data_IF_673023756477
#
_entry.id   IF_673023756477
#
_cell.length_a   1.000
_cell.length_b   1.000
_cell.length_c   1.000
_cell.angle_alpha   90.00
_cell.angle_beta   90.00
_cell.angle_gamma   90.00
#
_symmetry.space_group_name_H-M   'P 1'
#
loop_
_entity.id
_entity.type
_entity.pdbx_description
1 polymer ?
#
# COMPACT_ATOMS: atom_id res chain seq x y z
N UNK A 1 15.62 5.60 0.99
CA UNK A 1 14.59 6.78 1.22
C UNK A 1 14.87 7.46 2.36
N UNK A 2 15.42 7.46 3.79
CA UNK A 2 15.74 8.68 4.96
C UNK A 2 14.59 9.34 4.99
N UNK A 3 13.11 8.91 5.12
CA UNK A 3 12.15 9.35 5.86
C UNK A 3 11.54 8.10 6.84
N UNK A 4 10.36 9.04 7.41
CA UNK A 4 9.71 8.15 8.54
C UNK A 4 8.80 7.63 7.88
N UNK A 5 8.00 6.76 8.10
CA UNK A 5 6.96 5.95 7.99
C UNK A 5 5.48 6.53 7.37
N UNK A 6 5.20 7.54 8.29
CA UNK A 6 4.05 8.65 8.55
C UNK A 6 4.48 9.56 7.10
N UNK A 7 5.52 9.60 6.46
CA UNK A 7 5.60 10.68 5.65
C UNK A 7 5.98 9.65 4.36
N UNK A 8 6.22 8.36 4.61
CA UNK A 8 6.21 7.45 3.28
C UNK A 8 5.38 7.91 2.53
N UNK A 9 3.88 7.72 3.34
CA UNK A 9 2.56 7.68 1.98
C UNK A 9 2.33 8.79 1.63
N UNK A 10 2.72 10.29 2.05
CA UNK A 10 2.87 11.45 1.42
C UNK A 10 3.78 11.58 0.15
N UNK A 11 4.63 11.20 0.57
CA UNK A 11 6.39 10.87 -0.93
C UNK A 11 5.30 9.84 -1.76
N UNK A 12 5.20 9.27 -1.57
CA UNK A 12 4.28 8.24 -2.85
C UNK A 12 3.60 8.40 -3.48
N UNK A 13 2.55 9.83 -3.00
CA UNK A 13 1.22 10.58 -3.58
C UNK A 13 2.01 11.96 -4.13
N UNK A 14 2.95 12.07 -4.28
CA UNK A 14 3.97 13.34 -4.91
C UNK A 14 4.23 12.66 -6.75
N UNK A 15 4.45 10.88 -6.90
CA UNK A 15 4.48 10.16 -8.05
C UNK A 15 3.83 10.73 -8.93
N UNK A 16 4.24 11.70 -9.67
CA UNK A 16 3.67 11.86 -11.28
C UNK A 16 3.37 10.59 -12.15
N UNK A 17 4.74 9.59 -12.00
CA UNK A 17 5.00 8.83 -12.95
C UNK A 17 3.82 7.50 -11.97
N UNK A 18 3.02 7.24 -12.90
CA UNK A 18 1.88 6.07 -12.72
C UNK A 18 2.73 4.75 -12.67
N UNK A 19 2.56 4.09 -11.83
CA UNK A 19 3.16 2.51 -12.18
C UNK A 19 2.08 1.95 -12.96
N UNK A 20 1.78 2.81 -14.21
CA UNK A 20 0.85 1.95 -14.99
C UNK A 20 1.20 0.96 -15.62
N UNK A 21 0.74 0.11 -16.26
CA UNK A 21 1.18 -1.24 -16.87
C UNK A 21 1.48 -0.83 -18.82
N UNK A 22 1.68 0.31 -18.52
CA UNK A 22 2.07 0.52 -20.06
C UNK A 22 3.11 1.40 -20.31
N UNK A 23 4.65 1.34 -20.84
CA UNK A 23 5.27 2.22 -21.52
C UNK A 23 5.74 3.54 -21.06
N UNK A 24 6.41 2.71 -20.07
CA UNK A 24 7.71 4.04 -19.45
C UNK A 24 8.62 2.87 -18.41
N UNK A 25 9.41 2.79 -18.42
CA UNK A 25 10.50 1.88 -17.12
C UNK A 25 10.02 1.97 -16.30
N UNK A 26 9.44 0.49 -16.50
CA UNK A 26 8.18 -0.01 -15.14
C UNK A 26 9.73 -0.69 -14.10
N UNK A 27 9.67 0.29 -13.45
CA UNK A 27 10.47 -0.68 -12.37
C UNK A 27 9.87 -1.88 -11.61
N UNK A 28 10.24 -3.45 -11.97
CA UNK A 28 9.22 -4.21 -11.13
C UNK A 28 10.03 -4.36 -9.96
N UNK A 29 9.13 -4.19 -8.93
CA UNK A 29 10.09 -4.60 -7.86
C UNK A 29 9.52 -6.53 -7.60
N UNK A 30 10.55 -7.16 -6.69
CA UNK A 30 10.15 -8.37 -6.61
C UNK A 30 9.66 -8.10 -5.51
N UNK A 31 8.00 -8.34 -5.18
CA UNK A 31 7.39 -8.08 -4.47
C UNK A 31 7.01 -9.08 -3.51
N UNK A 32 7.99 -10.73 -3.84
CA UNK A 32 7.41 -11.52 -2.03
C UNK A 32 8.82 -11.63 -1.60
N UNK A 33 9.73 -10.94 -1.41
CA UNK A 33 10.88 -11.43 -0.18
C UNK A 33 11.12 -9.81 -0.10
N UNK A 34 10.87 -9.60 1.30
CA UNK A 34 11.58 -8.26 1.87
C UNK A 34 12.82 -8.21 1.63
N UNK A 35 13.48 -8.91 1.60
CA UNK A 35 14.92 -8.80 1.89
C UNK A 35 15.75 -8.61 0.14
N UNK A 36 14.65 -9.09 -0.93
CA UNK A 36 15.49 -8.67 -2.05
C UNK A 36 14.25 -7.29 -2.44
N UNK A 37 12.93 -7.39 -2.39
CA UNK A 37 12.54 -5.86 -2.71
C UNK A 37 13.27 -4.96 -1.58
N UNK A 38 13.61 -4.31 -0.81
CA UNK A 38 14.31 -3.89 -0.12
C UNK A 38 15.76 -3.74 -1.20
N UNK A 39 16.30 -4.51 -1.41
CA UNK A 39 17.25 -3.94 -2.37
C UNK A 39 17.15 -4.07 -3.30
N UNK A 40 16.15 -3.93 -4.34
CA UNK A 40 15.81 -3.24 -5.36
C UNK A 40 15.24 -2.00 -5.67
N UNK A 41 14.76 -1.75 -3.96
CA UNK A 41 14.52 0.00 -3.96
C UNK A 41 15.68 0.17 -4.09
N UNK A 42 16.93 -0.13 -2.83
CA UNK A 42 18.41 0.49 -3.03
C UNK A 42 18.86 0.63 -4.46
N UNK A 43 18.94 -0.42 -5.61
CA UNK A 43 19.75 -0.19 -6.39
C UNK A 43 18.61 1.20 -7.45
N UNK A 44 17.16 0.71 -7.48
CA UNK A 44 16.30 2.56 -7.88
C UNK A 44 16.98 3.73 -7.80
N UNK A 45 17.15 3.90 -6.16
CA UNK A 45 17.49 5.00 -5.82
C UNK A 45 18.80 5.23 -6.21
N UNK A 46 20.31 3.92 -6.22
CA UNK A 46 21.44 3.99 -7.03
C UNK A 46 21.32 4.37 -8.39
N UNK A 47 20.53 4.30 -9.10
CA UNK A 47 20.08 4.57 -10.74
C UNK A 47 19.41 6.02 -10.71
N UNK A 48 19.27 6.45 -9.92
CA UNK A 48 18.90 7.93 -10.20
C UNK A 48 17.36 7.77 -10.14
N UNK A 49 16.57 6.79 -9.48
CA UNK A 49 14.74 6.83 -10.07
C UNK A 49 14.39 7.92 -8.88
N UNK A 50 13.54 8.52 -9.07
CA UNK A 50 12.87 9.99 -8.24
C UNK A 50 12.67 8.91 -6.69
N UNK A 51 12.80 9.29 -5.68
CA UNK A 51 12.47 8.94 -4.59
C UNK A 51 10.72 8.71 -4.24
N UNK A 52 10.20 9.92 -4.78
CA UNK A 52 8.31 9.83 -5.16
C UNK A 52 8.12 8.18 -5.84
N UNK A 53 8.74 8.12 -7.00
CA UNK A 53 8.33 7.01 -7.75
C UNK A 53 8.65 5.76 -6.78
N UNK A 54 9.83 5.55 -6.12
CA UNK A 54 10.38 4.32 -5.34
C UNK A 54 9.43 4.02 -4.20
N UNK A 55 9.53 5.23 -3.89
CA UNK A 55 8.24 5.39 -2.15
C UNK A 55 6.79 4.63 -3.06
N UNK A 56 6.32 5.48 -4.49
CA UNK A 56 4.89 4.66 -4.71
C UNK A 56 5.16 3.24 -5.16
N UNK A 57 6.39 2.36 -5.88
CA UNK A 57 6.53 1.45 -6.03
C UNK A 57 6.63 0.60 -5.02
N UNK A 58 7.15 1.21 -3.90
CA UNK A 58 7.01 -0.12 -2.59
C UNK A 58 5.67 0.31 -1.97
N UNK A 59 4.58 1.05 -2.08
CA UNK A 59 3.45 0.61 -1.98
C UNK A 59 2.34 -0.05 -2.72
N UNK A 60 2.83 0.00 -4.31
CA UNK A 60 2.61 -1.05 -4.72
C UNK A 60 3.02 -2.44 -4.62
N UNK A 61 4.00 -2.78 -4.56
CA UNK A 61 4.24 -3.92 -4.06
C UNK A 61 3.84 -4.77 -3.07
N UNK A 62 3.41 -3.66 -2.03
CA UNK A 62 2.48 -4.32 -0.99
C UNK A 62 1.01 -4.53 -1.51
N UNK A 63 0.50 -3.87 -2.10
CA UNK A 63 -0.62 -3.86 -2.57
C UNK A 63 -1.07 -4.69 -3.23
N UNK A 64 -0.03 -5.31 -4.17
CA UNK A 64 0.07 -6.27 -5.20
C UNK A 64 0.08 -7.88 -4.38
N UNK A 65 1.22 -8.03 -3.59
CA UNK A 65 1.80 -9.03 -2.72
C UNK A 65 0.18 -9.43 -1.80
N UNK A 66 -0.81 -7.97 -1.34
CA UNK A 66 -1.79 -8.87 -0.89
C UNK A 66 -3.05 -8.76 -1.39
N UNK A 67 -3.08 -8.01 -3.12
CA UNK A 67 -4.20 -8.76 -3.80
C UNK A 67 -3.95 -9.93 -4.27
N UNK A 68 -2.80 -10.68 -4.79
CA UNK A 68 -2.64 -12.14 -5.45
C UNK A 68 -2.69 -13.05 -4.32
N UNK A 69 -2.42 -12.70 -3.22
CA UNK A 69 -2.29 -13.67 -2.39
C UNK A 69 -3.72 -13.94 -1.49
N UNK A 70 -4.16 -12.98 -1.60
CA UNK A 70 -5.50 -12.79 -0.31
C UNK A 70 -6.73 -12.30 -1.18
N UNK A 71 -7.04 -11.57 -2.28
CA UNK A 71 -7.93 -11.07 -2.72
C UNK A 71 -8.23 -11.58 -4.28
N UNK A 72 -7.20 -12.01 -4.98
CA UNK A 72 -7.44 -12.04 -6.04
C UNK A 72 -8.98 -13.26 -6.45
N UNK A 73 -8.93 -14.72 -5.57
CA UNK A 73 -10.35 -15.09 -5.82
C UNK A 73 -11.62 -14.71 -5.03
N UNK A 74 -11.44 -13.76 -4.80
CA UNK A 74 -12.40 -13.27 -3.35
C UNK A 74 -14.01 -12.10 -4.38
N UNK A 75 -14.89 -12.29 -4.06
CA UNK A 75 -15.98 -11.43 -4.50
C UNK A 75 -15.66 -10.00 -3.90
N UNK A 76 -15.41 -8.97 -4.00
CA UNK A 76 -14.77 -7.49 -3.57
C UNK A 76 -16.73 -6.75 -3.87
N UNK A 77 -17.13 -6.53 -2.93
CA UNK A 77 -18.29 -5.89 -2.70
C UNK A 77 -18.74 -4.40 -2.20
N UNK A 78 -18.73 -3.40 -2.55
CA UNK A 78 -18.79 -2.19 -1.82
C UNK A 78 -19.50 -1.84 -0.19
N UNK A 79 -19.42 -1.36 0.68
CA UNK A 79 -18.09 -0.65 0.13
C UNK A 79 -16.72 -1.20 1.16
N UNK A 80 -15.63 -0.97 0.66
CA UNK A 80 -14.70 -1.74 0.98
C UNK A 80 -14.05 -0.97 2.43
N UNK A 81 -13.96 -1.01 3.83
CA UNK A 81 -13.03 -0.92 4.80
C UNK A 81 -12.03 -1.32 4.83
N UNK A 82 -10.79 -0.14 4.92
CA UNK A 82 -9.52 -0.08 5.27
C UNK A 82 -8.88 -0.01 6.42
N UNK A 83 -8.51 -1.01 7.55
CA UNK A 83 -8.44 -0.64 8.64
C UNK A 83 -6.41 -1.52 9.18
N UNK A 84 -6.01 -1.08 10.43
CA UNK A 84 -5.11 -1.72 10.74
C UNK A 84 -4.18 -0.52 10.36
N UNK A 85 -2.77 -0.79 11.00
CA UNK A 85 -1.27 0.23 11.02
C UNK A 85 -1.09 0.65 9.42
N UNK A 86 -1.15 -0.43 8.46
CA UNK A 86 -0.64 0.04 6.90
C UNK A 86 -1.96 1.13 6.32
N UNK A 87 -3.51 1.27 6.51
CA UNK A 87 -4.59 2.10 6.84
C UNK A 87 -4.01 3.72 6.59
N UNK A 88 -3.18 3.82 7.61
CA UNK A 88 -2.21 5.22 7.72
C UNK A 88 -1.50 5.64 6.83
N UNK A 89 -1.12 4.86 5.66
CA UNK A 89 -0.09 4.99 4.74
C UNK A 89 -0.68 5.37 3.35
N UNK A 90 -1.21 6.54 3.14
CA UNK A 90 -1.93 7.06 2.00
C UNK A 90 -1.86 6.26 0.62
N UNK A 91 -0.66 5.81 0.42
CA UNK A 91 -0.02 5.85 -1.01
C UNK A 91 -0.63 4.19 -0.85
N UNK A 92 -0.50 3.70 0.24
CA UNK A 92 -1.13 2.21 0.02
C UNK A 92 -2.71 1.93 -0.35
N UNK A 93 -2.94 2.82 -0.09
CA UNK A 93 -4.55 2.84 0.52
C UNK A 93 -4.99 3.19 -1.13
N UNK A 94 -3.88 3.85 -1.77
CA UNK A 94 -4.31 4.60 -3.59
C UNK A 94 -4.08 3.61 -4.42
N UNK A 95 -3.21 2.42 -4.15
CA UNK A 95 -3.15 1.47 -4.63
C UNK A 95 -3.55 -0.05 -4.50
N UNK A 96 -4.29 0.13 -3.57
CA UNK A 96 -5.40 -1.11 -3.15
C UNK A 96 -6.27 -0.12 -4.38
N UNK A 97 -7.31 0.88 -4.06
CA UNK A 97 -8.36 1.47 -5.20
C UNK A 97 -7.71 1.13 -6.20
N UNK A 98 -6.36 1.64 -7.40
CA UNK A 98 -6.39 1.21 -8.23
C UNK A 98 -6.39 -0.23 -8.36
N UNK A 99 -5.98 -0.90 -7.77
CA UNK A 99 -6.20 -2.33 -8.15
C UNK A 99 -7.74 -3.17 -8.27
N UNK A 100 -8.54 -2.45 -6.77
CA UNK A 100 -9.49 -3.43 -6.77
C UNK A 100 -10.36 -2.51 -7.80
N UNK A 101 -10.40 -1.37 -8.49
CA UNK A 101 -11.24 -0.29 -8.88
C UNK A 101 -12.37 0.10 -8.13
N UNK A 102 -12.50 0.50 -6.81
CA UNK A 102 -13.72 0.64 -5.93
C UNK A 102 -12.59 1.76 -5.03
N UNK A 103 -13.99 2.87 -4.79
CA UNK A 103 -13.28 3.48 -3.62
C UNK A 103 -13.13 2.94 -2.01
N UNK A 104 -12.02 3.47 -1.30
CA UNK A 104 -11.71 2.25 -0.23
C UNK A 104 -12.19 3.26 0.85
N UNK A 105 -12.59 3.08 2.11
CA UNK A 105 -13.13 3.92 2.97
C UNK A 105 -11.98 3.83 4.70
N UNK A 106 -11.45 4.80 4.80
CA UNK A 106 -10.73 4.87 6.13
C UNK A 106 -11.14 5.07 7.28
N UNK A 107 -11.19 4.47 8.30
CA UNK A 107 -12.48 5.43 9.34
C UNK A 107 -11.34 5.96 10.32
N UNK A 108 -11.94 7.06 10.99
CA UNK A 108 -10.90 7.18 12.22
C UNK A 108 -10.46 6.39 12.73
N UNK A 109 -9.09 6.37 13.42
CA UNK A 109 -8.43 5.66 14.37
C UNK A 109 -8.25 4.34 13.75
N UNK A 110 -8.29 3.57 12.63
CA UNK A 110 -8.64 2.71 11.69
C UNK A 110 -7.12 1.48 12.25
N UNK A 111 -6.44 2.12 12.81
CA UNK A 111 -5.61 0.96 13.09
C UNK A 111 -6.43 0.60 15.00
N UNK A 112 -6.61 1.41 15.22
CA UNK A 112 -7.24 0.43 16.99
C UNK A 112 -8.43 -0.21 16.08
N UNK A 113 -8.91 -0.59 14.87
CA UNK A 113 -10.29 -1.63 14.80
C UNK A 113 -10.48 -2.92 15.59
N UNK A 114 -9.08 -3.60 15.35
CA UNK A 114 -8.82 -4.88 16.38
C UNK A 114 -9.54 -4.68 17.88
N UNK A 115 -8.77 -3.63 18.45
CA UNK A 115 -8.91 -3.52 20.03
C UNK A 115 -9.92 -3.01 20.27
N UNK A 116 -10.95 -2.18 19.56
CA UNK A 116 -12.15 -1.78 19.51
C UNK A 116 -12.80 -3.02 19.28
N UNK A 117 -13.06 -4.36 18.31
CA UNK A 117 -13.60 -5.09 17.95
C UNK A 117 -13.40 -5.70 18.98
N UNK A 118 -12.40 -6.39 20.17
CA UNK A 118 -12.38 -7.01 21.27
C UNK A 118 -13.36 -6.58 22.53
N UNK A 119 -12.74 -4.95 22.68
CA UNK A 119 -13.87 -4.70 23.37
C UNK A 119 -15.16 -4.53 23.52
N UNK A 120 -15.41 -4.17 21.64
CA UNK A 120 -17.14 -4.44 21.95
C UNK A 120 -17.88 -5.59 22.44
N UNK A 121 -16.61 -7.09 21.90
CA UNK A 121 -17.20 -8.34 22.08
C UNK A 121 -17.01 -8.57 23.66
N UNK A 122 -16.24 -7.92 24.36
CA UNK A 122 -16.75 -8.41 25.89
C UNK A 122 -17.25 -7.43 26.87
N UNK A 123 -17.65 -6.42 26.21
CA UNK A 123 -18.83 -5.33 26.74
C UNK A 123 -19.93 -5.74 26.93
N UNK A 124 -20.42 -7.09 26.59
CA UNK A 124 -21.67 -7.69 26.80
C UNK A 124 -22.76 -6.67 25.91
N UNK A 125 -22.64 -5.54 24.77
CA UNK A 125 -23.70 -4.90 24.26
C UNK A 125 -23.75 -5.16 22.84
#
# INVERSE_FOLDING_TARGET
LDVDISELGKLAMKSEGRVKKGKGEKFELQSYCMVFGIQSLVVALASGVKREDVAAAACRSVAEQVYENQIQEMEIRPPVIFVGGVSLVEGVKREFEDLLGVEILVPPNSQHAGAVGIATIVSGV
#
